data_IF_057435385050
#
_entry.id   IF_057435385050
#
_cell.length_a   1.000
_cell.length_b   1.000
_cell.length_c   1.000
_cell.angle_alpha   90.00
_cell.angle_beta   90.00
_cell.angle_gamma   90.00
#
_symmetry.space_group_name_H-M   'P 1'
#
loop_
_entity.id
_entity.type
_entity.pdbx_description
1 polymer ?
#
# COMPACT_ATOMS: atom_id res chain seq x y z
N UNK A 1 -1.01 -28.80 1.27
CA UNK A 1 -1.63 -29.30 2.89
C UNK A 1 -2.98 -28.18 2.35
N UNK A 2 -4.20 -28.06 3.19
CA UNK A 2 -5.10 -26.97 2.92
C UNK A 2 -4.56 -26.19 4.12
N UNK A 3 -4.59 -25.11 4.38
CA UNK A 3 -4.69 -24.06 5.07
C UNK A 3 -5.96 -22.56 5.33
N UNK A 4 -5.91 -22.68 6.50
CA UNK A 4 -6.95 -21.32 6.46
C UNK A 4 -5.82 -19.98 6.71
N UNK A 5 -6.57 -19.24 6.06
CA UNK A 5 -5.54 -18.02 6.45
C UNK A 5 -6.66 -16.57 5.65
N UNK A 6 -6.12 -15.50 6.68
CA UNK A 6 -6.89 -14.28 5.73
C UNK A 6 -5.56 -13.45 4.92
N UNK A 7 -6.17 -13.10 3.62
CA UNK A 7 -5.62 -12.26 2.71
C UNK A 7 -6.19 -11.15 2.57
N UNK A 8 -5.13 -10.22 1.74
CA UNK A 8 -5.45 -9.02 0.98
C UNK A 8 -5.07 -8.88 -0.27
N UNK A 9 -6.46 -8.36 -1.32
CA UNK A 9 -6.30 -8.24 -3.02
C UNK A 9 -4.94 -7.52 -3.13
N UNK A 10 -3.90 -7.84 -3.28
CA UNK A 10 -3.18 -6.35 -4.17
C UNK A 10 -3.43 -6.68 -5.53
N UNK A 11 -3.64 -7.69 -6.72
CA UNK A 11 -4.15 -7.10 -7.85
C UNK A 11 -4.81 -8.81 -8.54
N UNK A 12 -5.73 -8.24 -9.85
CA UNK A 12 -5.81 -9.24 -10.71
C UNK A 12 -5.12 -9.11 -12.05
N UNK A 13 -5.28 -10.34 -13.14
CA UNK A 13 -4.75 -10.64 -14.31
C UNK A 13 -5.55 -11.56 -14.74
N UNK A 14 -5.66 -11.23 -15.93
CA UNK A 14 -6.27 -12.46 -16.89
C UNK A 14 -5.41 -13.31 -17.38
N UNK A 15 -5.84 -14.56 -17.14
CA UNK A 15 -4.90 -15.58 -17.73
C UNK A 15 -5.52 -16.28 -18.79
N UNK A 16 -6.49 -16.70 -19.05
CA UNK A 16 -7.22 -17.39 -20.06
C UNK A 16 -8.68 -17.03 -20.03
N UNK A 17 -9.45 -17.75 -20.61
CA UNK A 17 -11.22 -17.53 -20.70
C UNK A 17 -11.83 -17.99 -19.51
N UNK A 18 -11.05 -18.71 -18.98
CA UNK A 18 -11.72 -19.45 -17.81
C UNK A 18 -11.19 -18.68 -16.37
N UNK A 19 -10.00 -18.62 -16.44
CA UNK A 19 -9.39 -17.82 -14.96
C UNK A 19 -8.64 -16.80 -15.06
N UNK A 20 -8.63 -16.00 -14.03
CA UNK A 20 -7.92 -14.68 -13.79
C UNK A 20 -6.67 -14.83 -12.26
N UNK A 21 -5.84 -14.57 -12.50
CA UNK A 21 -4.67 -14.70 -11.57
C UNK A 21 -5.11 -13.79 -10.41
N UNK A 22 -5.09 -14.04 -8.91
CA UNK A 22 -4.96 -13.01 -7.50
C UNK A 22 -4.02 -12.90 -6.92
N UNK A 23 -2.92 -11.71 -7.24
CA UNK A 23 -1.89 -11.69 -6.56
C UNK A 23 -2.24 -11.38 -4.83
N UNK A 24 -2.26 -12.33 -4.05
CA UNK A 24 -2.75 -11.68 -2.46
C UNK A 24 -1.59 -11.55 -1.30
N UNK A 25 -1.93 -11.01 -0.86
CA UNK A 25 -0.75 -10.71 0.45
C UNK A 25 -1.60 -11.43 1.83
N UNK A 26 -1.03 -12.62 2.27
CA UNK A 26 -1.85 -13.82 3.19
C UNK A 26 -0.90 -13.50 4.13
N UNK A 27 -1.84 -13.70 5.43
CA UNK A 27 -0.81 -13.15 6.60
C UNK A 27 0.10 -14.37 7.05
N UNK A 28 0.05 -15.29 6.70
CA UNK A 28 0.82 -16.51 6.98
C UNK A 28 2.10 -16.87 5.74
N UNK A 29 1.72 -16.58 4.50
CA UNK A 29 2.38 -16.71 3.58
C UNK A 29 3.16 -15.74 2.24
N UNK A 30 2.96 -14.30 3.12
CA UNK A 30 3.15 -13.52 2.09
C UNK A 30 2.01 -13.44 0.96
N UNK A 31 3.38 -12.63 -0.03
CA UNK A 31 2.59 -12.57 -1.42
C UNK A 31 2.46 -13.97 -1.97
N UNK A 32 1.38 -14.52 -2.60
CA UNK A 32 0.53 -15.82 -3.68
C UNK A 32 -0.06 -15.56 -4.18
N UNK A 33 0.16 -15.69 -5.42
CA UNK A 33 -0.65 -15.82 -6.71
C UNK A 33 -1.42 -17.46 -6.44
N UNK A 34 -2.87 -16.88 -6.45
CA UNK A 34 -3.97 -17.84 -6.43
C UNK A 34 -4.54 -17.54 -7.85
N UNK A 35 -5.08 -19.15 -8.53
CA UNK A 35 -5.62 -19.07 -9.85
C UNK A 35 -7.70 -19.28 -9.25
N UNK A 36 -8.32 -18.21 -10.07
CA UNK A 36 -9.87 -17.60 -9.80
C UNK A 36 -10.63 -17.95 -10.86
N UNK A 37 -11.57 -18.93 -10.80
CA UNK A 37 -12.58 -18.96 -11.91
C UNK A 37 -13.09 -17.67 -12.45
N UNK A 38 -13.34 -17.22 -13.58
CA UNK A 38 -14.25 -16.40 -14.50
C UNK A 38 -15.32 -16.36 -14.34
N UNK A 39 -16.11 -17.40 -14.32
CA UNK A 39 -17.54 -18.02 -14.02
C UNK A 39 -17.93 -18.24 -13.02
N UNK A 40 -18.90 -18.07 -12.46
CA UNK A 40 -19.58 -18.31 -10.73
C UNK A 40 -19.21 -19.85 -10.66
N UNK A 41 -18.45 -20.49 -9.64
CA UNK A 41 -18.23 -21.78 -9.67
C UNK A 41 -19.59 -22.14 -9.27
N UNK A 42 -19.96 -23.75 -9.47
CA UNK A 42 -21.10 -24.37 -9.01
C UNK A 42 -21.41 -24.34 -7.78
N UNK A 43 -20.71 -24.05 -7.16
CA UNK A 43 -20.72 -24.04 -5.45
C UNK A 43 -20.54 -22.36 -4.92
N UNK A 44 -20.42 -21.52 -5.89
CA UNK A 44 -20.48 -19.97 -5.75
C UNK A 44 -19.45 -19.78 -4.42
N UNK A 45 -18.37 -20.74 -4.00
CA UNK A 45 -17.57 -20.56 -2.89
C UNK A 45 -16.51 -19.61 -2.93
N UNK A 46 -16.17 -19.58 -4.02
CA UNK A 46 -14.68 -18.67 -4.93
C UNK A 46 -15.87 -17.41 -6.12
N UNK A 47 -15.94 -16.33 -5.86
CA UNK A 47 -16.40 -15.36 -6.55
C UNK A 47 -15.61 -14.07 -7.37
N UNK A 48 -15.50 -14.18 -8.55
CA UNK A 48 -14.58 -13.03 -8.97
C UNK A 48 -14.79 -11.60 -8.34
N UNK A 49 -16.16 -11.21 -7.94
CA UNK A 49 -16.34 -9.91 -7.16
C UNK A 49 -15.93 -9.61 -6.16
N UNK A 50 -15.08 -11.01 -5.36
CA UNK A 50 -14.82 -10.81 -3.94
C UNK A 50 -13.07 -10.45 -4.27
N UNK A 51 -12.68 -10.31 -5.49
CA UNK A 51 -11.42 -10.22 -5.66
C UNK A 51 -10.99 -8.73 -6.37
N UNK A 52 -11.77 -7.71 -5.72
CA UNK A 52 -11.83 -6.37 -5.60
C UNK A 52 -10.01 -5.81 -5.33
N UNK A 53 -9.28 -4.91 -5.37
CA UNK A 53 -8.52 -4.89 -5.00
C UNK A 53 -8.69 -3.92 -4.07
N UNK A 54 -7.51 -4.76 -2.39
CA UNK A 54 -7.51 -4.44 -1.31
C UNK A 54 -8.60 -4.85 -0.68
N UNK A 55 -9.66 -5.72 -1.03
CA UNK A 55 -10.59 -6.60 -0.32
C UNK A 55 -10.02 -7.69 0.60
N UNK A 56 -10.40 -7.38 1.60
CA UNK A 56 -9.88 -8.58 3.40
C UNK A 56 -10.37 -10.28 3.29
N UNK A 57 -9.76 -10.85 2.52
CA UNK A 57 -10.97 -12.17 2.54
C UNK A 57 -10.25 -13.27 3.61
N UNK A 58 -11.41 -14.05 3.69
CA UNK A 58 -11.39 -14.98 4.64
C UNK A 58 -10.72 -16.63 3.83
N UNK A 59 -10.23 -17.15 4.14
CA UNK A 59 -9.49 -18.28 2.45
C UNK A 59 -9.39 -19.48 3.35
N UNK A 60 -10.15 -20.53 2.95
CA UNK A 60 -9.34 -22.06 2.70
C UNK A 60 -8.23 -22.12 1.50
N UNK A 61 -7.61 -22.45 1.48
CA UNK A 61 -6.21 -22.12 0.28
C UNK A 61 -5.74 -23.83 0.17
N UNK A 62 -5.37 -24.38 -0.85
CA UNK A 62 -4.55 -25.51 -0.80
C UNK A 62 -3.06 -24.91 -1.45
N UNK A 63 -2.10 -24.72 -0.55
CA UNK A 63 -0.95 -24.35 -0.47
C UNK A 63 0.05 -25.43 -0.68
N UNK A 64 0.97 -25.94 -2.01
CA UNK A 64 2.08 -26.49 -2.04
C UNK A 64 3.54 -25.62 -2.41
N UNK A 65 4.71 -26.08 -2.28
CA UNK A 65 5.83 -25.52 -1.88
C UNK A 65 5.98 -25.22 -3.28
N UNK A 66 5.83 -26.39 -4.13
CA UNK A 66 6.42 -26.95 -5.38
C UNK A 66 5.77 -26.19 -6.68
N UNK A 67 4.70 -25.38 -6.33
CA UNK A 67 3.44 -24.91 -7.04
C UNK A 67 3.66 -23.04 -7.00
N UNK A 68 3.70 -22.48 -8.03
CA UNK A 68 4.24 -20.90 -8.84
C UNK A 68 2.57 -20.51 -8.25
N UNK A 69 1.61 -20.80 -8.81
CA UNK A 69 0.14 -20.51 -8.94
C UNK A 69 -0.92 -22.02 -7.96
N UNK A 70 -1.42 -21.21 -7.52
CA UNK A 70 -1.96 -21.80 -5.56
C UNK A 70 -3.21 -21.85 -6.33
N UNK A 71 -4.31 -23.03 -4.98
CA UNK A 71 -5.69 -22.97 -5.83
C UNK A 71 -6.25 -22.61 -3.92
N UNK A 72 -7.66 -21.86 -4.49
CA UNK A 72 -8.72 -21.40 -3.60
C UNK A 72 -9.62 -22.36 -3.21
N UNK A 73 -10.05 -22.97 -2.54
CA UNK A 73 -11.23 -24.18 -1.93
C UNK A 73 -12.58 -23.48 -1.72
N UNK A 74 -11.92 -22.10 -0.63
CA UNK A 74 -13.47 -21.36 -0.06
C UNK A 74 -12.93 -20.14 0.20
N UNK A 75 -13.81 -18.78 -0.57
CA UNK A 75 -13.45 -17.70 0.26
C UNK A 75 -14.39 -16.46 0.73
N UNK A 76 -14.61 -15.56 1.28
CA UNK A 76 -15.60 -15.08 1.87
C UNK A 76 -14.88 -13.72 2.08
N UNK A 77 -15.89 -12.63 1.86
CA UNK A 77 -14.94 -11.07 2.46
C UNK A 77 -14.88 -11.04 4.05
N UNK A 78 -14.13 -10.94 4.71
CA UNK A 78 -14.66 -10.70 5.81
C UNK A 78 -14.85 -9.70 6.45
N UNK A 79 -14.32 -8.41 5.87
CA UNK A 79 -15.46 -7.17 5.98
C UNK A 79 -15.97 -6.59 4.62
N UNK A 80 -17.42 -6.08 4.90
CA UNK A 80 -17.90 -5.27 3.28
C UNK A 80 -17.28 -3.86 2.99
N UNK A 81 -16.98 -3.53 2.38
CA UNK A 81 -16.06 -2.05 1.81
C UNK A 81 -16.91 -1.23 1.31
N UNK A 82 -18.08 -1.38 1.54
CA UNK A 82 -19.26 -0.25 1.22
C UNK A 82 -18.73 0.95 0.59
N UNK A 83 -18.32 2.08 1.70
CA UNK A 83 -17.74 3.60 1.83
C UNK A 83 -16.55 3.58 0.67
N UNK A 84 -15.39 2.43 0.29
CA UNK A 84 -15.30 2.70 -0.53
C UNK A 84 -15.25 1.97 -1.55
N UNK A 85 -16.38 1.76 -2.09
CA UNK A 85 -16.74 1.02 -3.43
C UNK A 85 -17.52 2.32 -3.35
N UNK A 86 -18.34 2.55 -2.63
CA UNK A 86 -19.65 3.88 -3.11
C UNK A 86 -18.77 5.20 -3.35
N UNK A 87 -17.34 5.54 -2.93
CA UNK A 87 -16.47 6.86 -2.90
C UNK A 87 -15.72 6.95 -4.06
N UNK A 88 -15.18 7.60 -5.08
CA UNK A 88 -14.36 8.13 -5.85
C UNK A 88 -12.88 8.26 -5.58
N UNK A 89 -13.04 9.54 -4.61
CA UNK A 89 -11.89 9.14 -3.76
C UNK A 89 -10.93 8.42 -2.99
N UNK A 90 -11.67 7.32 -2.55
CA UNK A 90 -11.54 6.37 -1.63
C UNK A 90 -10.96 5.28 -2.44
N UNK A 91 -11.73 4.96 -3.31
CA UNK A 91 -11.45 3.83 -4.81
C UNK A 91 -10.17 4.38 -5.28
N UNK A 92 -9.67 5.32 -5.50
CA UNK A 92 -8.58 6.20 -6.33
C UNK A 92 -7.57 5.64 -5.32
N UNK A 93 -7.38 6.15 -4.12
CA UNK A 93 -6.27 5.80 -3.17
C UNK A 93 -6.52 4.55 -2.81
N UNK A 94 -7.34 3.62 -3.35
CA UNK A 94 -7.52 2.14 -3.12
C UNK A 94 -7.06 1.49 -4.03
N UNK A 95 -7.09 2.14 -5.55
CA UNK A 95 -6.14 1.71 -6.65
C UNK A 95 -4.70 2.02 -6.94
N UNK A 96 -4.43 3.27 -6.06
CA UNK A 96 -2.82 3.63 -5.83
C UNK A 96 -2.38 2.40 -4.91
N UNK A 97 -3.06 2.59 -3.73
CA UNK A 97 -1.91 1.40 -2.52
C UNK A 97 -2.21 0.14 -3.45
N UNK A 98 -3.17 -0.50 -4.12
CA UNK A 98 -2.75 -1.86 -4.73
C UNK A 98 -1.75 -2.12 -5.74
N UNK A 99 -1.88 -1.07 -6.27
CA UNK A 99 -0.98 -1.14 -7.37
C UNK A 99 0.82 -1.02 -6.29
N UNK A 100 0.94 0.23 -5.63
CA UNK A 100 1.98 0.51 -4.91
C UNK A 100 2.60 -0.92 -4.20
N UNK A 101 1.59 -1.17 -3.49
CA UNK A 101 1.98 -2.82 -2.53
C UNK A 101 2.40 -3.92 -3.51
N UNK A 102 1.58 -4.13 -4.69
CA UNK A 102 1.94 -4.91 -5.67
C UNK A 102 3.27 -4.70 -5.91
N UNK A 103 4.28 -3.50 -5.75
CA UNK A 103 5.65 -3.12 -6.45
C UNK A 103 6.05 -3.67 -4.83
N UNK A 104 5.74 -3.34 -3.96
CA UNK A 104 7.03 -3.38 -2.62
C UNK A 104 7.21 -4.56 -1.90
N UNK A 105 5.70 -5.85 -1.50
CA UNK A 105 5.70 -6.46 -1.18
C UNK A 105 5.95 -7.86 -1.72
N UNK A 106 7.12 -7.90 -2.43
CA UNK A 106 8.11 -9.12 -3.41
C UNK A 106 8.55 -9.98 -2.02
N UNK A 107 9.44 -9.40 -1.83
CA UNK A 107 10.80 -9.72 -0.62
C UNK A 107 10.26 -9.57 0.79
N UNK A 108 9.07 -9.76 1.28
CA UNK A 108 9.37 -9.21 2.88
C UNK A 108 8.96 -10.93 3.45
N UNK A 109 9.42 -10.98 4.94
CA UNK A 109 9.93 -11.62 6.20
C UNK A 109 8.28 -11.52 6.83
N UNK A 110 8.52 -10.37 7.43
CA UNK A 110 7.56 -9.83 8.31
C UNK A 110 6.19 -10.30 7.61
N UNK A 111 5.88 -11.00 7.26
CA UNK A 111 4.52 -11.38 6.73
C UNK A 111 3.07 -10.99 7.37
N UNK A 112 3.22 -11.49 8.93
CA UNK A 112 2.04 -11.28 9.78
C UNK A 112 1.86 -9.42 10.10
N UNK A 113 3.29 -9.09 10.75
CA UNK A 113 3.31 -7.70 11.21
C UNK A 113 2.86 -6.70 10.26
N UNK A 114 3.48 -6.62 8.81
CA UNK A 114 2.65 -6.36 8.07
C UNK A 114 1.10 -6.74 7.51
N UNK A 115 0.91 -7.26 7.04
CA UNK A 115 -0.84 -7.56 7.07
C UNK A 115 -1.70 -6.94 8.11
N UNK A 116 -1.28 -7.39 9.80
CA UNK A 116 -1.98 -6.84 10.08
C UNK A 116 -2.36 -4.89 9.72
N UNK A 117 -0.89 -4.38 9.94
CA UNK A 117 -0.70 -2.73 9.34
C UNK A 117 -1.91 -2.53 8.51
N UNK A 118 -1.64 -3.46 7.21
CA UNK A 118 -2.60 -3.19 5.75
C UNK A 118 -3.88 -3.71 6.08
N UNK A 119 -4.20 -4.16 6.65
CA UNK A 119 -5.56 -4.85 7.30
C UNK A 119 -6.41 -3.72 7.78
N UNK A 120 -5.65 -3.61 9.16
CA UNK A 120 -6.20 -1.92 9.68
C UNK A 120 -6.15 -0.60 8.93
N UNK A 121 -5.79 -0.97 8.14
CA UNK A 121 -5.27 0.53 7.39
C UNK A 121 -7.01 0.62 6.36
N UNK A 122 -6.97 -0.48 6.08
CA UNK A 122 -8.03 -0.36 5.11
C UNK A 122 -9.40 -0.36 6.03
N UNK A 123 -9.40 -0.66 6.50
CA UNK A 123 -10.92 -0.59 7.68
C UNK A 123 -10.58 0.75 8.14
N UNK A 124 -9.28 1.30 8.37
CA UNK A 124 -9.35 2.94 9.02
C UNK A 124 -9.95 4.03 7.27
N UNK A 125 -9.61 3.18 6.28
CA UNK A 125 -10.28 4.23 5.07
C UNK A 125 -11.33 3.87 4.69
N UNK A 126 -11.96 2.63 4.91
CA UNK A 126 -13.45 2.87 5.06
C UNK A 126 -14.05 3.68 5.73
N UNK A 127 -13.87 3.75 7.27
CA UNK A 127 -14.40 4.18 7.89
C UNK A 127 -14.07 5.94 8.01
N UNK A 128 -12.96 6.22 7.21
CA UNK A 128 -12.39 7.90 6.92
C UNK A 128 -13.20 8.75 6.68
N UNK A 129 -13.97 9.83 7.41
CA UNK A 129 -15.02 10.52 6.41
C UNK A 129 -13.89 11.98 5.79
N UNK A 130 -13.02 12.62 6.80
CA UNK A 130 -12.37 13.47 6.71
C UNK A 130 -10.80 13.64 6.62
N UNK A 131 -10.23 14.12 5.34
CA UNK A 131 -8.60 14.09 5.63
C UNK A 131 -8.23 13.26 4.31
N UNK A 132 -9.17 12.23 3.55
CA UNK A 132 -8.81 11.28 2.48
C UNK A 132 -7.44 11.87 2.06
N UNK A 133 -7.43 13.54 1.75
CA UNK A 133 -6.30 13.65 0.96
C UNK A 133 -4.93 13.01 1.64
N UNK A 134 -4.66 13.21 2.36
CA UNK A 134 -3.36 12.80 3.40
C UNK A 134 -3.37 10.95 3.77
N UNK A 135 -4.24 10.50 3.45
CA UNK A 135 -4.19 8.78 3.65
C UNK A 135 -2.97 8.11 3.20
N UNK A 136 -2.79 8.09 1.89
CA UNK A 136 -2.19 7.46 1.05
C UNK A 136 0.05 8.06 1.52
N UNK A 137 -0.09 9.13 2.20
CA UNK A 137 0.59 9.88 2.53
C UNK A 137 1.39 9.13 3.86
N UNK A 138 0.15 9.21 5.17
CA UNK A 138 0.24 8.27 6.10
C UNK A 138 0.65 7.05 6.05
N UNK A 139 -0.22 6.36 5.08
CA UNK A 139 -0.07 5.37 4.72
C UNK A 139 1.48 4.41 4.54
N UNK A 140 1.82 5.41 3.45
CA UNK A 140 2.81 4.87 3.14
C UNK A 140 4.28 5.24 3.64
N UNK A 141 4.10 6.26 4.86
CA UNK A 141 5.34 6.75 5.99
C UNK A 141 4.95 5.29 6.19
N UNK A 142 3.79 5.24 7.34
CA UNK A 142 3.61 4.81 8.67
C UNK A 142 4.79 3.24 7.72
N UNK A 143 4.20 2.59 6.75
CA UNK A 143 4.41 1.51 6.24
C UNK A 143 6.23 0.89 6.25
N UNK A 144 7.33 2.29 6.21
CA UNK A 144 8.12 2.11 5.93
C UNK A 144 8.66 1.37 7.49
N UNK A 145 8.59 1.70 8.39
CA UNK A 145 8.68 1.01 9.63
C UNK A 145 8.64 -0.17 9.71
N UNK A 146 7.43 -1.02 8.79
CA UNK A 146 7.52 -2.31 8.78
C UNK A 146 8.39 -2.63 7.43
N UNK A 147 9.20 -1.89 6.57
CA UNK A 147 10.13 -2.39 5.52
C UNK A 147 11.62 -2.01 6.37
N UNK A 148 12.03 -1.55 7.35
CA UNK A 148 13.17 -1.47 8.12
C UNK A 148 13.80 0.22 7.56
N UNK A 149 13.21 1.03 7.01
CA UNK A 149 13.44 2.28 6.61
C UNK A 149 13.00 3.46 7.12
N UNK A 150 12.30 3.41 8.27
CA UNK A 150 11.59 4.23 8.65
C UNK A 150 12.71 5.84 8.57
N UNK A 151 12.34 7.00 8.03
CA UNK A 151 12.95 8.28 8.17
C UNK A 151 13.10 8.67 9.78
N UNK A 152 13.97 9.27 10.02
CA UNK A 152 13.76 10.52 11.39
C UNK A 152 13.49 11.88 11.15
N UNK A 153 12.43 12.19 11.34
CA UNK A 153 11.72 12.94 11.33
C UNK A 153 11.73 13.72 12.56
N UNK A 154 12.02 13.64 13.63
CA UNK A 154 12.18 14.75 14.98
C UNK A 154 13.17 15.25 14.93
N UNK A 155 13.95 15.91 14.08
CA UNK A 155 15.64 16.75 14.37
C UNK A 155 15.40 17.56 13.43
N UNK A 156 14.13 18.29 12.30
CA UNK A 156 14.31 19.22 11.66
C UNK A 156 14.38 20.70 12.20
N UNK A 157 15.48 21.52 11.57
CA UNK A 157 15.72 22.73 12.02
C UNK A 157 15.52 23.60 10.94
N UNK A 158 14.88 25.01 10.82
CA UNK A 158 14.72 25.96 10.10
C UNK A 158 15.93 26.04 8.95
N UNK A 159 15.90 25.63 7.30
CA UNK A 159 16.18 25.61 6.66
C UNK A 159 17.68 24.85 6.75
N UNK A 160 17.30 23.22 6.82
CA UNK A 160 17.98 21.57 6.77
C UNK A 160 17.39 21.37 5.55
N UNK A 161 18.25 20.49 5.08
CA UNK A 161 18.02 19.51 3.95
C UNK A 161 17.58 18.14 4.43
N UNK A 162 16.76 17.18 3.59
CA UNK A 162 16.95 16.10 4.30
C UNK A 162 17.69 15.04 3.09
N UNK A 163 18.59 14.58 3.95
CA UNK A 163 19.32 12.92 2.86
C UNK A 163 18.89 11.78 2.93
N UNK A 164 18.00 11.59 2.20
CA UNK A 164 17.31 10.66 1.42
C UNK A 164 18.10 9.36 1.73
N UNK A 165 19.69 8.95 1.28
CA UNK A 165 20.29 7.98 1.75
C UNK A 165 20.43 7.39 3.31
N UNK A 166 20.24 8.69 4.07
CA UNK A 166 20.59 8.16 5.01
C UNK A 166 19.25 8.35 6.16
N UNK A 167 18.31 9.23 5.83
CA UNK A 167 17.20 8.81 6.31
C UNK A 167 17.06 10.47 7.02
N UNK A 168 17.56 10.91 7.48
CA UNK A 168 17.87 12.40 8.85
C UNK A 168 17.99 13.60 7.98
N UNK A 169 17.73 14.51 8.60
CA UNK A 169 17.84 16.24 8.66
C UNK A 169 19.02 17.05 8.83
N UNK A 170 19.61 17.32 7.61
CA UNK A 170 21.02 17.77 7.85
C UNK A 170 21.28 19.65 7.38
N UNK A 171 22.05 20.18 8.32
CA UNK A 171 21.90 21.58 7.77
C UNK A 171 22.98 22.11 6.41
N UNK A 172 23.86 21.15 6.21
CA UNK A 172 24.54 21.80 5.10
C UNK A 172 24.10 20.68 3.76
N UNK A 173 24.46 20.89 2.91
CA UNK A 173 23.73 20.27 1.32
C UNK A 173 24.33 19.08 1.56
N UNK A 174 23.85 17.99 1.08
CA UNK A 174 25.03 16.40 1.11
C UNK A 174 25.91 16.42 -0.20
N UNK A 175 26.61 15.57 -0.59
CA UNK A 175 27.47 15.77 -2.09
C UNK A 175 27.22 14.77 -2.94
N UNK A 176 25.93 14.06 -2.68
CA UNK A 176 24.93 13.03 -3.74
C UNK A 176 23.41 13.99 -3.75
N UNK A 177 22.89 13.44 -5.32
CA UNK A 177 21.53 13.88 -5.66
C UNK A 177 20.84 13.27 -4.70
N UNK A 178 20.97 12.43 -4.23
CA UNK A 178 19.69 12.29 -3.08
C UNK A 178 19.36 12.76 -1.76
N UNK A 179 19.18 14.16 -2.04
CA UNK A 179 18.53 15.16 -1.05
C UNK A 179 17.19 15.81 -1.28
N UNK A 180 16.49 16.08 -0.37
CA UNK A 180 15.53 17.33 -0.14
C UNK A 180 15.74 18.85 0.22
N UNK A 181 15.70 19.78 -0.56
CA UNK A 181 15.74 20.71 -0.36
C UNK A 181 15.57 21.29 0.91
N UNK A 182 15.82 22.53 0.99
CA UNK A 182 15.57 23.38 2.70
C UNK A 182 14.15 23.71 2.01
N UNK A 183 13.27 24.34 1.37
CA UNK A 183 12.02 24.43 0.85
C UNK A 183 10.76 23.37 1.38
N UNK A 184 11.30 21.99 0.54
CA UNK A 184 10.84 20.58 0.88
C UNK A 184 10.50 20.24 2.02
N UNK A 185 12.31 20.63 2.63
CA UNK A 185 12.23 19.44 4.03
C UNK A 185 11.13 19.92 4.55
N UNK A 186 10.80 21.08 4.89
CA UNK A 186 10.04 21.78 6.13
C UNK A 186 8.58 21.04 5.44
N UNK A 187 8.22 20.81 4.22
CA UNK A 187 6.74 20.25 3.71
C UNK A 187 7.03 18.52 4.49
N UNK A 188 8.09 18.08 4.75
CA UNK A 188 8.37 16.66 4.88
C UNK A 188 8.27 16.70 6.91
N UNK A 189 8.93 17.66 7.34
CA UNK A 189 8.85 17.40 8.42
C UNK A 189 7.56 17.44 9.81
N UNK A 190 6.33 18.23 8.59
CA UNK A 190 5.66 17.91 9.27
C UNK A 190 4.36 16.45 9.12
N UNK A 191 4.97 15.89 8.14
CA UNK A 191 5.08 14.67 8.00
C UNK A 191 5.38 13.65 10.28
N UNK A 192 6.30 14.15 10.27
CA UNK A 192 6.67 13.86 11.46
C UNK A 192 5.71 13.35 12.61
N UNK A 193 4.53 13.81 12.95
CA UNK A 193 3.52 13.48 13.49
C UNK A 193 1.78 12.99 13.12
N UNK A 194 1.89 12.50 11.98
CA UNK A 194 1.12 12.47 10.92
C UNK A 194 0.47 11.63 11.37
N UNK A 195 -0.53 11.10 11.38
CA UNK A 195 -1.18 9.89 12.09
C UNK A 195 -2.41 9.37 11.40
N UNK A 196 -3.39 8.31 11.39
CA UNK A 196 -4.88 8.82 10.62
C UNK A 196 -5.95 9.53 11.68
N UNK A 197 -5.54 9.36 12.58
CA UNK A 197 -6.37 9.88 14.18
C UNK A 197 -5.84 11.11 13.84
N UNK A 198 -4.73 11.95 13.21
CA UNK A 198 -4.60 13.58 13.06
C UNK A 198 -4.15 14.06 12.06
N UNK A 199 -4.64 13.34 10.41
CA UNK A 199 -3.99 13.75 9.62
C UNK A 199 -4.70 14.93 8.89
N UNK A 200 -6.40 14.69 9.42
CA UNK A 200 -7.37 15.73 8.95
C UNK A 200 -6.90 17.31 9.30
N UNK A 201 -6.24 17.18 10.32
CA UNK A 201 -5.72 18.46 11.28
C UNK A 201 -4.46 19.18 9.94
N UNK A 202 -3.59 18.53 9.15
CA UNK A 202 -2.63 19.06 8.56
C UNK A 202 -3.35 19.37 7.04
N UNK A 203 -3.32 20.77 6.73
CA UNK A 203 -3.32 21.20 5.58
C UNK A 203 -2.27 21.34 4.93
N UNK A 204 -2.20 20.47 4.02
CA UNK A 204 -1.62 20.29 2.66
C UNK A 204 -2.18 21.25 1.56
N UNK A 205 -1.60 22.09 1.08
CA UNK A 205 -1.66 22.27 -0.82
C UNK A 205 -1.87 21.32 -1.52
N UNK A 206 -2.56 21.09 -2.64
CA UNK A 206 -2.01 20.39 -3.78
C UNK A 206 -0.78 20.20 -4.22
N UNK A 207 0.18 20.96 -4.39
CA UNK A 207 1.28 20.96 -4.67
C UNK A 207 2.07 20.51 -3.80
N UNK A 208 1.81 20.66 -2.41
CA UNK A 208 2.58 19.73 -1.12
C UNK A 208 2.17 18.34 -0.89
N UNK A 209 1.16 17.73 -1.16
CA UNK A 209 1.12 16.17 -1.42
C UNK A 209 1.62 15.78 -2.88
N UNK A 210 1.90 16.49 -4.12
CA UNK A 210 2.27 16.31 -5.03
C UNK A 210 3.97 16.03 -4.69
N UNK A 211 4.28 17.28 -4.04
CA UNK A 211 5.67 17.07 -3.82
C UNK A 211 6.51 15.85 -3.18
N UNK A 212 5.47 15.89 -2.13
CA UNK A 212 5.84 14.65 -0.88
C UNK A 212 5.50 13.19 -1.22
N UNK A 213 4.44 12.89 -1.94
CA UNK A 213 4.18 11.94 -2.65
C UNK A 213 5.54 11.44 -3.46
N UNK A 214 5.94 12.49 -4.30
CA UNK A 214 7.02 11.86 -5.26
C UNK A 214 8.33 11.74 -4.70
N UNK A 215 8.55 12.84 -3.28
CA UNK A 215 9.88 12.57 -2.60
C UNK A 215 9.60 11.23 -2.02
N UNK A 216 8.41 10.86 -1.49
CA UNK A 216 8.29 9.64 -0.94
C UNK A 216 8.22 8.14 -2.05
N UNK A 217 8.20 8.48 -2.91
CA UNK A 217 8.51 7.32 -4.27
C UNK A 217 10.07 7.55 -4.53
N UNK A 218 10.60 8.56 -4.59
CA UNK A 218 12.03 8.06 -4.80
C UNK A 218 12.53 7.75 -3.35
N UNK A 219 12.16 8.11 -1.81
CA UNK A 219 12.97 7.33 -0.68
C UNK A 219 12.10 6.30 -1.27
N UNK A 220 11.50 5.25 -1.31
CA UNK A 220 11.10 3.59 -1.78
C UNK A 220 11.92 3.53 -2.66
N UNK A 221 12.77 4.15 -3.82
CA UNK A 221 13.37 3.39 -4.48
C UNK A 221 14.92 3.42 -4.67
N UNK A 222 15.28 4.24 -3.43
CA UNK A 222 16.72 4.06 -2.92
C UNK A 222 16.80 3.28 -2.03
N UNK A 223 15.54 2.76 -1.12
CA UNK A 223 15.72 1.92 -0.23
C UNK A 223 15.28 0.11 -0.37
N UNK A 224 14.26 0.23 -1.70
CA UNK A 224 13.57 -1.26 -2.24
C UNK A 224 14.58 -1.14 -3.18
N UNK A 225 15.13 -2.75 -3.77
CA UNK A 225 15.73 -2.94 -5.03
C UNK A 225 14.55 -3.33 -5.95
N UNK A 226 14.72 -2.91 -6.90
CA UNK A 226 13.53 -2.90 -8.31
C UNK A 226 11.79 -2.05 -8.33
N UNK A 227 11.95 -0.95 -7.51
CA UNK A 227 10.65 -1.10 -7.45
C UNK A 227 10.34 0.58 -8.51
N UNK A 228 9.48 -0.40 -9.38
CA UNK A 228 9.32 0.33 -10.63
C UNK A 228 8.37 1.56 -10.71
N UNK A 229 7.62 2.61 -11.63
CA UNK A 229 7.34 3.74 -11.60
C UNK A 229 5.79 2.97 -11.36
N UNK A 230 4.54 3.62 -10.90
CA UNK A 230 3.56 3.51 -10.72
C UNK A 230 2.28 4.52 -11.29
N UNK A 231 1.86 3.54 -12.17
CA UNK A 231 0.80 4.10 -13.63
C UNK A 231 -0.40 5.02 -12.79
N UNK A 232 -0.80 4.43 -11.86
CA UNK A 232 -1.59 5.04 -10.68
C UNK A 232 -1.75 6.56 -10.66
N UNK A 233 -0.09 6.41 -10.20
CA UNK A 233 0.06 8.21 -9.84
C UNK A 233 -0.76 9.45 -10.06
N UNK A 234 -0.34 9.40 -11.72
CA UNK A 234 -1.38 9.80 -12.69
C UNK A 234 -2.48 10.33 -12.33
N UNK A 235 -3.35 9.56 -12.08
CA UNK A 235 -4.85 8.94 -11.22
C UNK A 235 -5.02 10.59 -10.14
N UNK A 236 -3.86 9.72 -9.27
CA UNK A 236 -4.25 10.39 -7.64
C UNK A 236 -4.11 11.56 -7.63
N UNK A 237 -3.31 12.37 -9.21
CA UNK A 237 -2.70 13.71 -9.11
C UNK A 237 -3.67 14.61 -9.35
N UNK A 238 -4.91 13.94 -10.47
CA UNK A 238 -6.22 14.16 -10.79
C UNK A 238 -7.16 14.71 -10.04
N UNK A 239 -7.02 13.87 -8.46
CA UNK A 239 -8.02 13.61 -7.69
C UNK A 239 -7.62 14.88 -6.64
N UNK A 240 -6.70 15.10 -6.23
CA UNK A 240 -6.34 15.68 -4.91
C UNK A 240 -4.87 17.02 -5.44
#
# INVERSE_FOLDING_TARGET
MLYKTQAIVLNTINYNDKYLLASLYTSEFGRVTYMIPKSKSKTGKVQKSMFAPLSILDMEAEHQVKRDIQRIREAHLLYPLHSIQGNMVKTSIVFFLSEFLSRILKDTDEFQIIYNYLSQSIQVLEETEYGLANFHLVFMLKLTRFMGFYPNLEDYHENDYFDMLNGIFVSNQPLHHHYINKIDSKALSLLSRISFENMHHFVFSRQDRLNIINRMLEYYRIHLHDFQTLKSLDILHELF
#
